data_IF_122514228320
#
_entry.id   IF_122514228320
#
_cell.length_a   1.000
_cell.length_b   1.000
_cell.length_c   1.000
_cell.angle_alpha   90.00
_cell.angle_beta   90.00
_cell.angle_gamma   90.00
#
_symmetry.space_group_name_H-M   'P 1'
#
loop_
_entity.id
_entity.type
_entity.pdbx_description
1 polymer ?
#
# COMPACT_ATOMS: atom_id res chain seq x y z
N UNK A 1 48.42 -28.67 11.50
CA UNK A 1 46.93 -28.72 11.03
C UNK A 1 47.25 -29.99 9.99
N UNK A 2 46.09 -31.28 9.89
CA UNK A 2 46.37 -32.29 8.97
C UNK A 2 45.76 -31.71 7.66
N UNK A 3 45.99 -32.28 6.56
CA UNK A 3 45.91 -32.27 5.31
C UNK A 3 44.19 -31.90 4.52
N UNK A 4 43.42 -32.93 5.51
CA UNK A 4 42.12 -32.80 5.37
C UNK A 4 41.52 -31.37 5.93
N UNK A 5 41.97 -30.88 7.10
CA UNK A 5 41.52 -29.91 7.47
C UNK A 5 42.05 -28.46 6.56
N UNK A 6 42.99 -28.87 5.73
CA UNK A 6 43.25 -27.59 5.38
C UNK A 6 42.30 -27.49 3.54
N UNK A 7 42.06 -28.77 3.66
CA UNK A 7 40.84 -29.18 2.13
C UNK A 7 39.84 -28.58 2.73
N UNK A 8 39.23 -29.00 3.77
CA UNK A 8 38.04 -28.28 4.34
C UNK A 8 37.51 -26.61 4.10
N UNK A 9 38.98 -26.53 5.10
CA UNK A 9 38.83 -24.48 5.10
C UNK A 9 38.76 -24.58 3.89
N UNK A 10 39.54 -24.43 2.74
CA UNK A 10 39.65 -24.14 1.71
C UNK A 10 38.24 -24.52 0.77
N UNK A 11 37.50 -25.17 0.70
CA UNK A 11 36.10 -25.43 0.16
C UNK A 11 35.24 -24.60 0.70
N UNK A 12 35.09 -24.36 2.34
CA UNK A 12 34.67 -23.24 2.73
C UNK A 12 34.64 -22.00 2.52
N UNK A 13 35.93 -21.53 2.44
CA UNK A 13 35.92 -20.04 1.64
C UNK A 13 35.46 -20.40 0.50
N UNK A 14 35.53 -21.05 -0.91
CA UNK A 14 35.30 -20.78 -1.75
C UNK A 14 33.95 -21.21 -2.17
N UNK A 15 32.84 -21.87 -0.97
CA UNK A 15 31.27 -21.68 -0.95
C UNK A 15 30.75 -20.33 -0.23
N UNK A 16 31.91 -19.84 0.42
CA UNK A 16 31.41 -18.39 0.89
C UNK A 16 31.90 -17.55 0.13
N UNK A 17 32.85 -17.22 -0.89
CA UNK A 17 32.74 -16.42 -2.14
C UNK A 17 32.11 -16.44 -2.78
N UNK A 18 31.32 -17.98 -3.12
CA UNK A 18 30.22 -18.17 -4.41
C UNK A 18 28.87 -17.80 -3.53
N UNK A 19 28.33 -17.87 -2.34
CA UNK A 19 27.24 -17.68 -1.98
C UNK A 19 27.83 -15.40 -1.77
N UNK A 20 28.79 -14.98 -1.67
CA UNK A 20 28.69 -13.64 -1.96
C UNK A 20 28.58 -12.76 -2.86
N UNK A 21 29.35 -13.43 -3.43
CA UNK A 21 28.91 -13.18 -5.25
C UNK A 21 27.72 -13.96 -5.92
N UNK A 22 26.92 -14.69 -5.75
CA UNK A 22 25.58 -14.80 -6.17
C UNK A 22 24.71 -13.58 -5.21
N UNK A 23 24.73 -13.49 -3.92
CA UNK A 23 23.90 -12.51 -3.56
C UNK A 23 24.47 -11.09 -4.62
N UNK A 24 25.78 -10.54 -4.32
CA UNK A 24 26.17 -9.33 -5.40
C UNK A 24 25.69 -8.95 -6.28
N UNK A 25 26.06 -10.58 -7.54
CA UNK A 25 25.09 -10.62 -8.56
C UNK A 25 23.44 -10.05 -8.91
N UNK A 26 22.93 -10.98 -7.02
CA UNK A 26 21.35 -11.19 -7.44
C UNK A 26 20.76 -9.56 -7.32
N UNK A 27 21.58 -8.34 -6.72
CA UNK A 27 21.56 -7.41 -6.34
C UNK A 27 21.51 -6.00 -7.35
N UNK A 28 22.69 -6.46 -8.09
CA UNK A 28 23.13 -5.86 -9.33
C UNK A 28 22.45 -6.00 -10.55
N UNK A 29 21.32 -7.05 -10.63
CA UNK A 29 20.31 -7.13 -12.04
C UNK A 29 19.79 -6.21 -12.15
N UNK A 30 19.45 -5.75 -13.46
CA UNK A 30 18.94 -4.73 -13.89
C UNK A 30 17.21 -4.51 -13.32
N UNK A 31 16.75 -3.93 -12.36
CA UNK A 31 15.50 -3.96 -12.30
C UNK A 31 14.50 -4.10 -13.38
N UNK A 32 12.98 -4.70 -13.31
CA UNK A 32 12.61 -4.92 -14.65
C UNK A 32 11.41 -3.94 -14.22
N UNK A 33 11.58 -2.96 -15.36
CA UNK A 33 10.69 -2.02 -15.97
C UNK A 33 9.59 -2.90 -16.37
N UNK A 34 8.24 -2.53 -16.14
CA UNK A 34 7.27 -2.93 -16.48
C UNK A 34 6.84 -1.92 -18.09
N UNK A 35 6.29 -3.01 -18.90
CA UNK A 35 5.79 -2.22 -19.54
C UNK A 35 4.95 -1.10 -19.89
N UNK A 36 5.15 0.10 -20.67
CA UNK A 36 4.43 1.42 -20.11
C UNK A 36 4.35 2.06 -18.80
N UNK A 37 5.27 1.65 -18.01
CA UNK A 37 5.68 2.42 -16.55
C UNK A 37 6.70 3.74 -16.59
N UNK A 38 5.82 4.84 -16.58
CA UNK A 38 6.55 6.00 -16.75
C UNK A 38 7.66 6.04 -15.41
N UNK A 39 8.51 6.96 -15.76
CA UNK A 39 9.68 7.14 -14.38
C UNK A 39 9.88 8.60 -13.95
N UNK A 40 9.24 9.71 -15.12
CA UNK A 40 9.36 10.86 -14.65
C UNK A 40 7.81 11.27 -14.57
N UNK A 41 7.63 12.47 -13.73
CA UNK A 41 6.00 13.04 -14.23
C UNK A 41 6.31 14.71 -13.95
N UNK A 42 6.10 15.74 -14.47
CA UNK A 42 6.35 17.07 -14.18
C UNK A 42 7.71 17.37 -13.60
N UNK A 43 8.63 16.90 -13.87
CA UNK A 43 10.36 17.05 -14.04
C UNK A 43 10.32 16.18 -12.26
N UNK A 44 9.35 15.73 -12.01
CA UNK A 44 10.16 14.67 -10.61
C UNK A 44 10.26 13.09 -11.25
N UNK A 45 11.53 13.04 -10.57
CA UNK A 45 11.72 11.75 -10.59
C UNK A 45 11.12 10.24 -10.10
N UNK A 46 10.70 9.41 -10.69
CA UNK A 46 9.74 8.39 -10.00
C UNK A 46 10.82 6.98 -9.72
N UNK A 47 10.16 6.36 -8.48
CA UNK A 47 10.76 5.06 -8.45
C UNK A 47 10.39 3.98 -9.28
N UNK A 48 10.65 2.79 -9.64
CA UNK A 48 10.03 1.83 -10.29
C UNK A 48 9.27 1.15 -9.20
N UNK A 49 8.47 0.93 -9.43
CA UNK A 49 7.23 0.05 -9.12
C UNK A 49 7.96 -1.51 -8.43
N UNK A 50 8.74 -2.33 -9.19
CA UNK A 50 9.43 -3.15 -8.45
C UNK A 50 10.53 -2.86 -7.66
N UNK A 51 10.68 -1.53 -7.53
CA UNK A 51 12.19 -1.29 -6.64
C UNK A 51 11.55 -1.17 -4.85
N UNK A 52 10.66 -1.63 -4.69
CA UNK A 52 10.58 -2.08 -2.64
C UNK A 52 9.96 -3.07 -2.40
N UNK A 53 10.10 -2.96 -1.39
CA UNK A 53 9.62 -4.26 -0.79
C UNK A 53 8.10 -4.54 -0.76
N UNK A 54 7.07 -5.75 -1.23
CA UNK A 54 5.87 -6.37 -1.06
C UNK A 54 6.33 -6.56 0.44
N UNK A 55 5.01 -5.85 1.55
CA UNK A 55 4.81 -6.00 2.71
C UNK A 55 3.27 -6.15 3.27
N UNK A 56 2.65 -7.20 3.39
CA UNK A 56 1.73 -8.22 3.91
C UNK A 56 1.49 -9.56 4.31
N UNK A 57 0.15 -9.28 5.07
CA UNK A 57 0.34 -10.25 6.20
C UNK A 57 -0.20 -11.51 5.54
N UNK A 58 -0.69 -12.01 4.73
CA UNK A 58 -0.77 -12.73 3.79
C UNK A 58 -0.04 -12.85 2.65
N UNK A 59 0.97 -12.31 2.28
CA UNK A 59 1.19 -12.17 0.60
C UNK A 59 0.24 -11.13 -0.37
N UNK A 60 0.43 -11.36 -1.40
CA UNK A 60 0.26 -10.61 -2.53
C UNK A 60 -1.16 -11.25 -3.01
N UNK A 61 -2.35 -10.55 -2.50
CA UNK A 61 -3.82 -11.27 -3.14
C UNK A 61 -4.13 -11.01 -4.80
N UNK A 62 -5.31 -11.92 -5.24
CA UNK A 62 -5.21 -12.33 -6.34
C UNK A 62 -7.36 -12.31 -6.57
N UNK A 63 -7.41 -11.02 -6.66
CA UNK A 63 -8.65 -10.12 -6.79
C UNK A 63 -9.11 -10.54 -8.08
N UNK A 64 -10.00 -10.65 -8.13
CA UNK A 64 -10.79 -10.44 -9.38
C UNK A 64 -11.91 -9.18 -9.41
N UNK A 65 -11.71 -8.26 -10.33
CA UNK A 65 -12.47 -7.25 -10.51
C UNK A 65 -14.15 -7.70 -10.91
N UNK A 66 -14.87 -9.16 -11.66
CA UNK A 66 -16.14 -9.20 -11.77
C UNK A 66 -16.59 -9.82 -10.44
N UNK A 67 -15.83 -10.03 -9.67
CA UNK A 67 -16.43 -10.18 -7.91
C UNK A 67 -15.83 -9.27 -6.83
N UNK A 68 -15.43 -8.28 -7.75
CA UNK A 68 -14.90 -7.54 -6.10
C UNK A 68 -16.01 -6.01 -5.99
N UNK A 69 -16.01 -5.70 -4.64
CA UNK A 69 -17.24 -4.70 -3.97
C UNK A 69 -15.97 -4.39 -2.97
N UNK A 70 -16.54 -3.07 -2.96
CA UNK A 70 -15.86 -2.40 -1.81
C UNK A 70 -17.25 -1.44 -1.11
N UNK A 71 -17.02 -2.38 0.31
CA UNK A 71 -18.33 -1.90 0.99
C UNK A 71 -18.03 -0.68 1.62
N UNK A 72 -19.08 0.48 2.44
CA UNK A 72 -19.16 1.64 3.46
C UNK A 72 -20.28 1.00 4.23
N UNK A 73 -20.00 1.17 5.48
CA UNK A 73 -20.34 0.83 6.20
C UNK A 73 -20.25 1.37 8.01
N UNK A 74 -20.76 1.32 8.96
CA UNK A 74 -20.89 1.94 10.52
C UNK A 74 -21.58 2.87 10.49
N UNK A 75 -21.27 4.16 11.32
CA UNK A 75 -21.83 5.41 11.13
C UNK A 75 -22.33 6.35 10.25
N UNK A 76 -23.25 5.82 9.04
CA UNK A 76 -23.52 6.61 8.04
C UNK A 76 -25.05 5.82 7.79
N UNK A 77 -25.84 7.18 6.91
CA UNK A 77 -27.06 6.99 6.55
C UNK A 77 -27.87 5.62 6.21
N UNK A 78 -26.86 5.24 5.10
CA UNK A 78 -27.10 3.86 4.25
C UNK A 78 -25.56 3.21 3.94
N UNK A 79 -25.99 2.12 4.59
CA UNK A 79 -24.44 1.21 3.67
C UNK A 79 -24.53 1.15 2.01
N UNK A 80 -23.82 1.20 1.67
CA UNK A 80 -23.29 1.49 0.35
C UNK A 80 -22.31 -0.11 -0.28
N UNK A 81 -22.68 -0.08 -1.34
CA UNK A 81 -21.62 -1.07 -2.24
C UNK A 81 -21.47 -1.00 -3.14
N UNK A 82 -20.18 -0.80 -3.47
CA UNK A 82 -19.65 -0.64 -5.22
C UNK A 82 -19.05 -1.99 -5.72
N UNK A 83 -19.24 -1.83 -6.79
CA UNK A 83 -18.33 -2.69 -7.93
C UNK A 83 -17.24 -1.99 -7.99
N UNK A 84 -15.91 -2.38 -8.79
CA UNK A 84 -15.01 -2.09 -9.23
C UNK A 84 -15.38 -1.31 -10.59
N UNK A 85 -16.23 -1.69 -11.49
CA UNK A 85 -16.36 -0.56 -12.63
C UNK A 85 -17.33 0.49 -11.75
N UNK A 86 -18.34 0.69 -11.00
CA UNK A 86 -18.83 1.45 -10.68
C UNK A 86 -18.02 3.13 -10.12
N UNK A 87 -16.93 2.10 -9.06
CA UNK A 87 -15.63 2.92 -8.73
C UNK A 87 -15.01 3.98 -9.92
N UNK A 88 -14.78 3.03 -10.86
CA UNK A 88 -13.83 3.60 -12.02
C UNK A 88 -14.74 4.17 -13.07
N UNK A 89 -15.73 4.58 -13.04
CA UNK A 89 -16.17 5.34 -14.02
C UNK A 89 -17.17 6.11 -13.38
N UNK A 90 -17.94 6.66 -11.82
CA UNK A 90 -18.71 7.12 -11.82
C UNK A 90 -17.53 8.11 -10.93
N UNK A 91 -16.42 8.23 -10.36
CA UNK A 91 -15.97 9.59 -9.64
C UNK A 91 -14.80 9.70 -10.68
N UNK A 92 -14.45 11.07 -10.15
CA UNK A 92 -13.57 11.74 -10.85
C UNK A 92 -11.71 11.79 -10.56
N UNK A 93 -11.47 11.67 -11.23
CA UNK A 93 -9.88 10.78 -11.30
C UNK A 93 -8.88 11.83 -10.84
N UNK A 94 -8.28 11.65 -9.87
CA UNK A 94 -7.09 12.74 -9.84
C UNK A 94 -6.03 11.87 -9.76
N UNK A 95 -4.73 12.83 -9.95
CA UNK A 95 -2.96 12.16 -10.06
C UNK A 95 -2.43 13.20 -8.82
N UNK A 96 -1.53 12.33 -8.04
CA UNK A 96 -0.41 12.93 -7.52
C UNK A 96 0.73 12.23 -7.43
N UNK A 97 1.84 12.99 -6.70
CA UNK A 97 3.05 12.34 -7.00
C UNK A 97 3.29 12.57 -5.43
N UNK A 98 3.49 11.68 -4.84
CA UNK A 98 3.81 11.26 -3.61
C UNK A 98 4.54 10.20 -2.89
N UNK A 99 5.61 10.21 -1.72
CA UNK A 99 6.48 9.60 -1.44
C UNK A 99 5.70 8.62 0.03
N UNK A 100 6.19 7.25 0.17
CA UNK A 100 5.59 6.19 0.44
C UNK A 100 6.78 5.64 1.47
N UNK A 101 6.92 6.36 2.46
CA UNK A 101 7.88 5.88 3.68
C UNK A 101 7.24 4.58 4.35
N UNK A 102 8.43 3.60 4.66
CA UNK A 102 8.59 2.83 5.19
C UNK A 102 8.75 2.72 6.44
N UNK A 103 8.27 1.89 8.22
CA UNK A 103 9.08 2.05 8.86
C UNK A 103 10.87 1.09 8.55
N UNK A 104 10.96 0.69 8.23
CA UNK A 104 11.87 -0.38 7.63
C UNK A 104 13.31 0.79 7.12
N UNK A 105 13.12 1.67 6.81
CA UNK A 105 14.14 2.93 6.76
C UNK A 105 14.24 3.43 5.16
N UNK A 106 13.03 2.47 4.29
CA UNK A 106 13.20 2.67 2.75
C UNK A 106 12.06 3.68 2.07
N UNK A 107 11.92 4.25 1.43
CA UNK A 107 10.75 5.46 0.81
C UNK A 107 10.92 4.91 -1.03
N UNK A 108 9.82 5.33 -1.77
CA UNK A 108 9.37 5.75 -2.60
C UNK A 108 8.73 6.45 -2.80
N UNK A 109 9.16 6.89 -4.31
CA UNK A 109 8.10 8.29 -4.84
C UNK A 109 6.94 7.46 -6.16
N UNK A 110 5.63 7.96 -6.49
CA UNK A 110 4.96 7.11 -6.99
C UNK A 110 4.01 8.45 -7.63
N UNK A 111 4.01 8.10 -8.44
CA UNK A 111 2.57 8.74 -9.22
C UNK A 111 1.33 7.97 -8.72
N UNK A 112 0.43 8.59 -7.94
CA UNK A 112 -1.00 7.41 -7.93
C UNK A 112 -2.22 8.35 -8.72
N UNK A 113 -2.66 7.28 -9.48
CA UNK A 113 -4.01 7.70 -10.19
C UNK A 113 -5.09 6.78 -9.27
N UNK A 114 -5.98 7.54 -8.45
CA UNK A 114 -7.39 7.05 -7.72
C UNK A 114 -8.50 8.64 -7.51
N UNK A 115 -8.81 8.10 -6.71
CA UNK A 115 -10.52 8.67 -6.45
C UNK A 115 -10.14 9.65 -5.23
N UNK A 116 -10.65 10.72 -4.86
CA UNK A 116 -10.79 11.30 -3.59
C UNK A 116 -11.75 10.40 -2.79
N UNK A 117 -11.30 9.68 -1.38
CA UNK A 117 -11.72 9.43 -0.96
C UNK A 117 -13.10 9.73 -0.14
N UNK A 118 -13.05 10.79 -0.12
CA UNK A 118 -13.65 12.00 0.75
C UNK A 118 -15.63 11.56 0.33
N UNK A 119 -14.94 11.84 -1.82
CA UNK A 119 -16.49 12.04 -2.37
C UNK A 119 -16.47 10.28 -2.46
N UNK A 120 -16.15 9.22 -2.29
CA UNK A 120 -16.45 8.00 -2.10
C UNK A 120 -17.55 7.55 -0.87
N UNK A 121 -16.91 8.19 0.18
CA UNK A 121 -17.27 7.74 1.45
C UNK A 121 -19.14 9.15 1.93
N UNK A 122 -18.62 10.31 1.39
CA UNK A 122 -20.19 11.06 1.00
C UNK A 122 -21.55 10.43 0.60
N UNK A 123 -20.96 9.74 -0.51
CA UNK A 123 -22.39 8.42 -1.01
C UNK A 123 -23.08 7.89 0.06
N UNK A 124 -22.47 7.83 0.85
CA UNK A 124 -23.04 6.79 2.26
C UNK A 124 -23.97 7.62 3.09
N UNK A 125 -24.05 9.21 2.85
CA UNK A 125 -23.89 10.32 4.03
C UNK A 125 -23.36 10.21 5.18
N UNK A 126 -22.37 10.43 5.43
CA UNK A 126 -21.66 10.13 6.85
C UNK A 126 -22.40 10.99 8.11
N UNK A 127 -22.43 9.97 9.13
CA UNK A 127 -23.62 10.76 10.46
C UNK A 127 -22.51 11.78 11.10
N UNK A 128 -22.81 12.58 11.11
CA UNK A 128 -22.23 14.08 12.04
C UNK A 128 -21.35 13.29 13.51
N UNK A 129 -21.71 12.33 13.89
CA UNK A 129 -20.85 11.26 14.92
C UNK A 129 -19.58 10.44 14.20
N UNK A 130 -19.30 10.64 12.64
CA UNK A 130 -18.04 9.80 12.72
C UNK A 130 -17.05 11.08 13.32
N UNK A 131 -15.96 10.05 13.48
CA UNK A 131 -14.78 10.66 13.83
C UNK A 131 -13.09 10.05 12.99
N UNK A 132 -13.68 8.79 12.92
CA UNK A 132 -12.65 8.16 12.51
C UNK A 132 -13.57 7.28 11.05
N UNK A 133 -12.07 6.40 10.53
CA UNK A 133 -12.55 6.06 9.03
C UNK A 133 -11.64 4.38 9.41
N UNK A 134 -12.35 3.58 10.04
CA UNK A 134 -11.51 2.23 9.89
C UNK A 134 -11.87 1.39 8.41
N UNK A 135 -10.47 1.03 7.86
CA UNK A 135 -10.12 -0.07 6.58
C UNK A 135 -10.10 -1.06 6.93
N UNK A 136 -10.53 -2.67 6.24
CA UNK A 136 -10.41 -4.02 6.44
C UNK A 136 -10.03 -4.22 4.93
N UNK A 137 -8.85 -4.79 4.90
CA UNK A 137 -8.27 -5.32 3.26
C UNK A 137 -8.80 -7.37 3.39
N UNK A 138 -8.62 -7.75 2.40
CA UNK A 138 -9.36 -8.64 1.91
C UNK A 138 -7.99 -9.61 2.67
N UNK A 139 -7.26 -9.30 2.92
CA UNK A 139 -6.14 -10.87 3.45
C UNK A 139 -6.11 -10.42 4.98
N UNK A 140 -7.30 -9.80 5.50
CA UNK A 140 -7.67 -9.62 7.54
C UNK A 140 -6.39 -8.14 7.86
N UNK A 141 -6.14 -7.83 6.88
CA UNK A 141 -5.35 -6.27 7.29
C UNK A 141 -6.51 -5.68 7.90
N UNK A 142 -6.03 -4.57 9.00
CA UNK A 142 -6.92 -3.59 9.33
C UNK A 142 -6.06 -2.23 9.45
N UNK A 143 -6.68 -1.24 9.40
CA UNK A 143 -6.11 0.27 10.11
C UNK A 143 -7.27 1.19 10.21
N UNK A 144 -6.98 2.18 10.63
CA UNK A 144 -7.72 3.52 10.67
C UNK A 144 -6.91 4.64 10.63
N UNK A 145 -8.00 5.63 10.02
CA UNK A 145 -7.69 7.17 10.13
C UNK A 145 -8.42 7.94 10.70
N UNK A 146 -7.93 9.75 11.51
CA UNK A 146 -9.36 10.22 11.74
C UNK A 146 -9.96 10.84 10.32
N UNK A 147 -11.15 10.75 10.54
CA UNK A 147 -12.00 11.40 9.00
C UNK A 147 -11.66 12.71 8.98
N UNK A 148 -10.96 13.88 9.82
CA UNK A 148 -10.80 15.21 9.62
C UNK A 148 -9.21 15.26 8.68
N UNK A 149 -8.54 13.90 8.79
CA UNK A 149 -7.38 13.51 8.34
C UNK A 149 -7.58 13.80 6.49
N UNK A 150 -8.26 12.62 6.52
CA UNK A 150 -9.21 12.06 5.03
C UNK A 150 -9.26 13.68 4.40
N UNK A 151 -10.01 14.21 4.72
CA UNK A 151 -10.28 15.60 4.30
C UNK A 151 -9.41 16.60 4.23
N UNK A 152 -8.77 17.09 4.99
CA UNK A 152 -7.57 17.93 4.82
C UNK A 152 -6.58 17.35 4.04
N UNK A 153 -6.15 16.24 3.56
CA UNK A 153 -5.46 16.15 2.87
C UNK A 153 -5.31 15.41 1.59
N UNK A 154 -6.65 15.47 1.51
CA UNK A 154 -7.93 14.77 -0.26
C UNK A 154 -6.85 13.43 -0.27
N UNK A 155 -7.09 12.24 0.28
CA UNK A 155 -6.11 11.12 0.59
C UNK A 155 -7.37 10.41 -0.54
N UNK A 156 -6.61 9.84 -1.51
CA UNK A 156 -7.17 8.83 -2.66
C UNK A 156 -6.89 7.40 -2.32
N UNK A 157 -8.08 7.09 -2.79
CA UNK A 157 -8.18 5.46 -3.19
C UNK A 157 -7.73 4.83 -4.70
N UNK A 158 -6.37 4.51 -4.52
CA UNK A 158 -6.01 4.43 -5.95
C UNK A 158 -5.56 3.29 -6.36
N UNK A 159 -5.76 3.53 -7.91
CA UNK A 159 -6.05 1.86 -8.50
C UNK A 159 -5.18 2.12 -9.73
N UNK A 160 -4.02 3.21 -9.88
CA UNK A 160 -3.19 2.89 -10.75
C UNK A 160 -1.72 4.05 -9.84
N UNK A 161 -0.22 3.05 -10.11
CA UNK A 161 0.62 3.64 -10.13
C UNK A 161 1.81 3.81 -11.43
N UNK A 162 2.37 5.00 -11.85
CA UNK A 162 3.47 5.46 -11.99
C UNK A 162 2.53 4.82 -13.80
N UNK A 163 1.47 5.43 -13.91
CA UNK A 163 0.27 5.04 -15.03
C UNK A 163 -0.43 3.07 -15.35
N UNK A 164 0.11 2.79 -14.78
CA UNK A 164 -0.04 1.59 -14.79
C UNK A 164 -1.35 1.01 -13.64
N UNK A 165 -2.03 0.15 -14.34
CA UNK A 165 -3.13 -0.24 -13.30
C UNK A 165 -2.45 -1.04 -12.31
N UNK A 166 -2.69 -1.17 -10.68
CA UNK A 166 -2.04 -1.27 -9.61
C UNK A 166 -1.83 -3.11 -9.85
N UNK A 167 -0.93 -3.53 -9.70
CA UNK A 167 -0.33 -5.13 -10.06
C UNK A 167 -0.80 -5.85 -8.59
N UNK A 168 -1.26 -7.25 -8.30
CA UNK A 168 -1.92 -7.69 -7.24
C UNK A 168 -0.51 -7.49 -5.99
N UNK A 169 0.40 -7.36 -5.90
CA UNK A 169 1.21 -7.15 -5.00
C UNK A 169 1.69 -5.37 -4.34
N UNK A 170 0.67 -4.83 -5.13
CA UNK A 170 0.70 -3.35 -4.90
C UNK A 170 -0.34 -3.02 -4.55
N UNK A 171 -1.53 -3.77 -4.56
CA UNK A 171 -2.51 -3.31 -3.81
C UNK A 171 -4.04 -3.54 -4.91
N UNK A 172 -4.16 -4.25 -6.22
CA UNK A 172 -5.04 -4.49 -7.04
C UNK A 172 -5.87 -4.79 -5.92
N UNK A 173 -7.80 -4.33 -6.57
CA UNK A 173 -7.75 -3.16 -7.07
C UNK A 173 -8.03 -1.84 -6.35
N UNK A 174 -7.88 -1.42 -5.61
CA UNK A 174 -7.65 -0.36 -4.52
C UNK A 174 -6.21 -0.17 -3.68
N UNK A 175 -5.73 0.58 -3.24
CA UNK A 175 -4.77 0.73 -1.89
C UNK A 175 -5.19 2.46 -1.64
N UNK A 176 -5.15 2.39 -0.30
CA UNK A 176 -4.72 3.94 0.42
C UNK A 176 -3.47 4.66 -0.04
N UNK A 177 -3.45 5.97 0.13
CA UNK A 177 -2.44 6.83 -0.65
C UNK A 177 -2.46 8.20 0.79
N UNK A 178 -2.10 7.03 2.21
CA UNK A 178 -1.69 7.84 3.42
C UNK A 178 -0.86 9.00 3.22
N UNK A 179 -0.78 9.91 2.61
CA UNK A 179 0.53 10.74 2.15
C UNK A 179 0.26 11.80 3.72
N UNK A 180 1.67 11.63 4.20
CA UNK A 180 2.23 12.26 5.69
C UNK A 180 2.46 11.58 6.72
N UNK A 181 1.95 9.64 6.61
CA UNK A 181 1.66 8.90 7.16
C UNK A 181 2.62 7.63 6.51
N UNK A 182 3.05 7.20 7.73
CA UNK A 182 4.12 5.50 7.59
C UNK A 182 3.33 4.61 6.47
N UNK A 183 4.04 3.65 5.90
CA UNK A 183 3.30 2.61 4.81
C UNK A 183 2.56 1.74 5.32
N UNK A 184 2.17 0.96 6.74
CA UNK A 184 1.52 0.25 7.52
C UNK A 184 0.11 1.55 7.87
N UNK A 185 0.07 2.30 7.47
CA UNK A 185 -1.42 3.22 7.27
C UNK A 185 -1.85 3.02 5.56
N UNK A 186 -0.98 2.84 4.40
CA UNK A 186 -1.47 2.79 3.43
C UNK A 186 -1.73 1.39 2.76
N UNK A 187 -3.04 0.77 3.38
CA UNK A 187 -3.31 -0.62 3.09
C UNK A 187 -3.97 -0.71 1.71
N UNK A 188 -3.51 -1.78 1.07
CA UNK A 188 -4.23 -2.89 0.61
C UNK A 188 -5.39 -3.10 -0.41
N UNK A 189 -5.98 -3.59 -0.90
CA UNK A 189 -6.42 -4.93 -1.15
C UNK A 189 -8.13 -4.70 -0.15
N UNK A 190 -8.68 -3.28 -0.40
CA UNK A 190 -9.67 -2.73 0.65
C UNK A 190 -10.94 -3.71 0.20
N UNK A 191 -11.58 -3.81 1.31
CA UNK A 191 -12.77 -4.51 0.64
C UNK A 191 -13.90 -3.84 1.50
N UNK A 192 -13.65 -3.38 2.73
CA UNK A 192 -14.56 -2.56 3.50
C UNK A 192 -13.96 -1.38 4.57
N UNK A 193 -15.00 0.17 4.36
CA UNK A 193 -14.73 1.10 4.73
C UNK A 193 -15.66 1.52 6.19
N UNK A 194 -15.48 1.26 7.30
CA UNK A 194 -16.12 1.69 8.16
C UNK A 194 -16.00 2.60 8.85
N UNK A 195 -17.21 3.96 8.73
CA UNK A 195 -17.22 5.07 10.07
C UNK A 195 -17.84 5.07 11.01
N UNK A 196 -16.78 5.29 11.90
CA UNK A 196 -16.73 5.26 13.40
C UNK A 196 -16.54 6.28 13.85
N UNK A 197 -17.32 6.54 15.44
CA UNK A 197 -16.27 7.22 16.49
C UNK A 197 -15.65 6.95 17.86
N UNK A 198 -14.82 5.56 17.03
CA UNK A 198 -13.63 4.49 18.26
C UNK A 198 -12.37 5.43 17.89
N UNK A 199 -12.04 6.04 18.25
CA UNK A 199 -11.06 7.13 17.92
C UNK A 199 -9.81 5.92 18.38
N UNK A 200 -10.32 4.96 19.45
CA UNK A 200 -9.14 4.35 20.25
C UNK A 200 -8.64 3.10 19.08
N UNK A 201 -9.53 2.60 18.41
CA UNK A 201 -9.55 1.53 17.19
C UNK A 201 -8.11 1.33 17.15
N UNK A 202 -7.66 0.07 16.76
CA UNK A 202 -5.98 0.03 16.65
C UNK A 202 -6.37 -1.53 15.74
N UNK A 203 -5.90 -0.95 14.12
CA UNK A 203 -5.63 -2.02 13.36
C UNK A 203 -4.45 -3.46 13.92
N UNK A 204 -4.34 -3.79 12.74
CA UNK A 204 -3.27 -4.50 12.61
C UNK A 204 -1.84 -4.41 13.39
N UNK A 205 -0.93 -3.36 13.15
CA UNK A 205 -0.06 -3.03 13.52
C UNK A 205 -0.04 -2.25 14.49
N UNK A 206 -0.85 -1.44 15.16
CA UNK A 206 -1.14 -0.49 16.12
C UNK A 206 -1.52 -1.57 17.66
N UNK A 207 -1.80 -2.54 17.34
CA UNK A 207 -2.20 -3.47 18.20
C UNK A 207 -0.76 -4.16 18.72
N UNK A 208 0.38 -4.31 17.37
CA UNK A 208 1.26 -5.00 18.07
C UNK A 208 2.65 -4.02 18.40
N UNK A 209 2.40 -2.40 18.50
CA UNK A 209 2.86 -1.61 19.34
C UNK A 209 2.94 -0.55 18.86
N UNK A 210 2.86 -0.27 17.66
CA UNK A 210 3.15 1.08 16.27
C UNK A 210 1.99 2.27 16.89
N UNK A 211 2.62 3.48 16.50
CA UNK A 211 1.71 4.56 16.31
C UNK A 211 0.43 4.58 16.03
N UNK A 212 -0.62 4.75 16.65
CA UNK A 212 -1.99 5.22 15.92
C UNK A 212 -1.90 6.55 14.65
N UNK A 213 -1.25 7.28 15.37
CA UNK A 213 -1.18 8.60 14.51
C UNK A 213 0.13 8.61 12.93
N UNK A 214 0.70 7.39 13.04
CA UNK A 214 1.54 7.42 12.56
C UNK A 214 2.28 8.37 11.50
N UNK A 215 2.26 9.69 11.84
CA UNK A 215 2.85 10.72 11.17
C UNK A 215 4.61 10.43 10.88
N UNK A 216 5.28 10.62 10.08
CA UNK A 216 6.41 11.18 9.28
C UNK A 216 6.67 11.88 9.73
N UNK A 217 7.94 11.80 11.04
CA UNK A 217 8.81 12.51 11.70
C UNK A 217 10.15 13.77 10.71
#
# INVERSE_FOLDING_TARGET
MTKHKQILIGLLVIITIIFVGIGIYSQNLPKKLYPGEVLEYEGQDLSLINDFRENSIKGPQQIKESTYSLTITGLVNQTIEFSYDEIINEFQKYQKVTTLHCVEGWSVTILWEGFLLEEILEKAEISSDSEVVIFYAYDGYSTSLPLDYIRNQEIILAYKMNELILPPERGFPFQLVAESKYGYKWIKWITEIELSNDLSYKGYWETRGFSNDASIK
#
